data_IF_556792973095
#
_entry.id   IF_556792973095
#
_cell.length_a   1.000
_cell.length_b   1.000
_cell.length_c   1.000
_cell.angle_alpha   90.00
_cell.angle_beta   90.00
_cell.angle_gamma   90.00
#
_symmetry.space_group_name_H-M   'P 1'
#
loop_
_entity.id
_entity.type
_entity.pdbx_description
1 polymer ?
#
# COMPACT_ATOMS: atom_id res chain seq x y z
N UNK A 1 -19.18 10.84 -12.33
CA UNK A 1 -19.22 9.99 -10.92
C UNK A 1 -17.96 8.93 -9.95
N UNK A 2 -17.21 10.02 -9.14
CA UNK A 2 -16.56 9.03 -9.06
C UNK A 2 -17.31 7.76 -8.39
N UNK A 3 -16.60 6.14 -8.35
CA UNK A 3 -16.96 4.86 -8.48
C UNK A 3 -16.92 4.88 -7.07
N UNK A 4 -17.76 4.79 -5.73
CA UNK A 4 -17.77 4.53 -4.48
C UNK A 4 -16.78 2.75 -4.53
N UNK A 5 -15.69 2.38 -3.75
CA UNK A 5 -15.32 1.54 -3.34
C UNK A 5 -16.37 0.62 -2.95
N UNK A 6 -16.68 -0.94 -3.33
CA UNK A 6 -17.54 -1.25 -2.73
C UNK A 6 -17.17 -2.18 -1.64
N UNK A 7 -18.07 -2.13 -0.58
CA UNK A 7 -17.82 -2.42 0.81
C UNK A 7 -17.39 -3.15 0.99
N UNK A 8 -17.07 -4.81 0.20
CA UNK A 8 -16.20 -5.57 0.53
C UNK A 8 -14.78 -5.21 0.30
N UNK A 9 -14.62 -4.47 -0.22
CA UNK A 9 -12.90 -3.67 -0.43
C UNK A 9 -12.99 -2.96 0.32
N UNK A 10 -13.79 -2.08 1.08
CA UNK A 10 -13.68 -0.59 1.71
C UNK A 10 -12.82 -1.23 3.20
N UNK A 11 -12.00 -0.49 3.29
CA UNK A 11 -11.32 -0.59 4.60
C UNK A 11 -9.50 -1.01 5.28
N UNK A 12 -9.40 -1.65 5.80
CA UNK A 12 -7.91 -1.46 6.12
C UNK A 12 -7.70 -3.29 5.64
N UNK A 13 -6.28 -3.81 5.21
CA UNK A 13 -5.75 -4.43 4.79
C UNK A 13 -4.38 -4.91 5.28
N UNK A 14 -4.20 -6.28 5.68
CA UNK A 14 -2.30 -6.25 6.45
C UNK A 14 -2.28 -7.09 5.60
N UNK A 15 -1.01 -6.80 4.64
CA UNK A 15 -0.21 -7.26 3.61
C UNK A 15 0.90 -8.35 4.75
N UNK A 16 0.55 -9.28 4.39
CA UNK A 16 1.53 -10.33 4.91
C UNK A 16 2.31 -11.09 4.14
N UNK A 17 2.44 -11.14 2.67
CA UNK A 17 3.09 -11.64 1.58
C UNK A 17 3.45 -10.90 0.10
N UNK A 18 4.54 -10.85 0.03
CA UNK A 18 4.85 -10.15 -0.95
C UNK A 18 5.67 -11.37 -1.98
N UNK A 19 5.69 -11.74 -3.32
CA UNK A 19 6.31 -12.58 -4.16
C UNK A 19 7.92 -12.43 -4.56
N UNK A 20 8.07 -10.89 -4.62
CA UNK A 20 9.54 -10.12 -5.30
C UNK A 20 10.81 -9.79 -3.96
N UNK A 21 10.32 -9.62 -3.13
CA UNK A 21 10.92 -9.24 -1.50
C UNK A 21 10.60 -10.11 -0.73
N UNK A 22 11.78 -10.35 0.73
CA UNK A 22 11.89 -11.35 1.36
C UNK A 22 10.77 -10.47 2.48
N UNK A 23 9.92 -11.41 2.83
CA UNK A 23 9.28 -10.98 4.00
C UNK A 23 9.77 -10.93 4.83
N UNK A 24 10.73 -11.26 5.70
CA UNK A 24 11.38 -10.94 7.02
C UNK A 24 10.95 -9.31 7.35
N UNK A 25 11.38 -8.66 6.46
CA UNK A 25 11.28 -7.12 6.61
C UNK A 25 10.16 -6.53 6.34
N UNK A 26 9.01 -7.40 5.79
CA UNK A 26 7.86 -6.50 5.33
C UNK A 26 7.07 -5.48 6.77
N UNK A 27 7.40 -6.24 7.87
CA UNK A 27 7.26 -4.70 9.13
C UNK A 27 7.92 -4.12 9.10
N UNK A 28 9.02 -3.76 8.77
CA UNK A 28 10.36 -3.14 9.45
C UNK A 28 10.24 -1.49 9.56
N UNK A 29 9.02 -1.32 9.25
CA UNK A 29 8.54 0.62 9.36
C UNK A 29 7.09 0.33 10.32
N UNK A 30 7.05 -0.70 10.75
CA UNK A 30 5.45 -1.38 11.64
C UNK A 30 5.14 -1.80 10.81
N UNK A 31 3.48 -2.74 11.10
CA UNK A 31 2.49 -3.58 10.38
C UNK A 31 2.19 -2.83 9.16
N UNK A 32 2.69 -3.84 7.60
CA UNK A 32 2.39 -3.54 6.90
C UNK A 32 0.94 -3.65 6.11
N UNK A 33 0.62 -2.72 5.92
CA UNK A 33 -0.92 -2.27 5.34
C UNK A 33 -0.92 -1.47 4.03
N UNK A 34 -2.56 -1.75 3.45
CA UNK A 34 -2.73 -1.02 2.34
C UNK A 34 -4.56 -0.22 3.16
N UNK A 35 -5.00 0.73 3.05
CA UNK A 35 -6.33 1.24 2.78
C UNK A 35 -7.09 0.93 1.75
N UNK A 36 -7.95 0.57 1.64
CA UNK A 36 -9.08 1.51 0.44
C UNK A 36 -9.83 2.07 1.17
N UNK A 37 -10.26 2.86 1.58
CA UNK A 37 -11.73 3.74 2.14
C UNK A 37 -11.85 4.67 1.21
N UNK A 38 -11.35 5.10 0.39
CA UNK A 38 -11.58 6.60 -0.35
C UNK A 38 -11.36 7.25 -0.76
N UNK A 39 -10.56 7.60 0.84
CA UNK A 39 -10.39 9.12 1.49
C UNK A 39 -8.58 8.85 2.29
N UNK A 40 -7.74 9.79 2.00
CA UNK A 40 -6.66 9.82 2.39
C UNK A 40 -5.96 8.34 2.45
N UNK A 41 -5.96 7.60 1.66
CA UNK A 41 -5.70 5.90 1.73
C UNK A 41 -4.19 6.02 1.50
N UNK A 42 -3.60 4.93 2.24
CA UNK A 42 -2.00 4.79 2.85
C UNK A 42 -1.50 3.66 2.40
N UNK A 43 -0.71 3.28 1.94
CA UNK A 43 0.47 2.24 2.29
C UNK A 43 1.45 2.02 3.04
N UNK A 44 1.82 1.20 3.46
CA UNK A 44 3.16 0.93 4.03
C UNK A 44 3.28 -0.99 4.25
N UNK A 45 4.78 -0.72 3.67
CA UNK A 45 5.45 -2.22 3.68
C UNK A 45 6.99 -1.67 3.33
N UNK A 46 7.50 -3.36 3.92
CA UNK A 46 8.85 -2.80 4.16
C UNK A 46 9.56 -1.27 4.11
N UNK A 47 10.47 -0.85 3.76
CA UNK A 47 10.73 0.52 3.36
C UNK A 47 9.70 1.46 2.96
N UNK A 48 9.07 0.96 2.30
CA UNK A 48 7.91 2.02 1.46
C UNK A 48 7.05 2.55 2.39
N UNK A 49 6.55 3.99 2.65
CA UNK A 49 5.54 4.76 2.97
C UNK A 49 4.91 5.78 1.78
N UNK A 50 3.66 5.45 1.50
CA UNK A 50 2.87 5.73 -0.10
C UNK A 50 1.49 6.24 0.26
N UNK A 51 1.06 7.20 0.20
CA UNK A 51 -0.21 8.07 -0.37
C UNK A 51 -0.79 6.56 -1.83
N UNK A 52 -1.99 6.38 -1.87
CA UNK A 52 -2.71 5.69 -2.46
C UNK A 52 -3.84 6.44 -2.55
N UNK A 53 -4.39 6.48 -4.59
CA UNK A 53 -5.88 6.68 -4.61
C UNK A 53 -6.93 5.33 -5.07
N UNK A 54 -7.52 5.13 -4.75
CA UNK A 54 -8.21 4.37 -5.40
C UNK A 54 -9.43 4.50 -6.30
N UNK A 55 -9.82 3.41 -6.87
CA UNK A 55 -10.84 3.52 -8.22
C UNK A 55 -11.38 1.82 -7.91
N UNK A 56 -13.05 1.98 -8.14
CA UNK A 56 -13.53 0.89 -8.41
C UNK A 56 -13.30 0.52 -9.66
N UNK A 57 -13.38 -0.69 -10.03
CA UNK A 57 -13.17 -1.47 -11.46
C UNK A 57 -14.04 -2.99 -11.31
N UNK A 58 -14.34 -3.50 -12.65
CA UNK A 58 -15.73 -4.34 -12.60
C UNK A 58 -15.51 -5.73 -11.74
N UNK A 59 -13.66 -5.98 -11.53
CA UNK A 59 -13.49 -6.80 -10.97
C UNK A 59 -12.40 -6.93 -9.54
N UNK A 60 -12.79 -5.91 -8.76
CA UNK A 60 -12.60 -5.12 -7.71
C UNK A 60 -11.43 -3.78 -7.85
N UNK A 61 -10.75 -3.33 -7.15
CA UNK A 61 -10.01 -2.18 -6.75
C UNK A 61 -9.21 -2.19 -7.60
N UNK A 62 -8.66 -1.04 -8.28
CA UNK A 62 -7.17 -0.40 -8.82
C UNK A 62 -7.50 0.61 -8.30
N UNK A 63 -5.30 0.92 -8.20
CA UNK A 63 -5.40 1.85 -7.06
C UNK A 63 -3.72 2.97 -8.30
N UNK A 64 -3.77 3.91 -7.66
CA UNK A 64 -2.16 4.48 -8.23
C UNK A 64 -1.76 4.39 -6.79
N UNK A 65 0.11 4.63 -6.45
CA UNK A 65 0.34 5.36 -4.96
C UNK A 65 1.67 6.21 -5.65
N UNK A 66 2.06 7.02 -4.29
CA UNK A 66 2.87 7.83 -4.55
C UNK A 66 3.52 8.02 -3.36
N UNK A 67 4.76 7.62 -3.32
CA UNK A 67 5.44 8.35 -1.91
C UNK A 67 7.03 7.43 -2.38
N UNK A 68 7.66 7.15 -0.91
CA UNK A 68 9.07 7.14 -0.95
C UNK A 68 9.85 5.41 -0.44
N UNK A 69 10.87 4.86 -1.31
CA UNK A 69 11.11 3.74 -0.60
C UNK A 69 12.27 4.30 0.14
N UNK A 70 12.43 4.61 1.57
CA UNK A 70 13.30 4.77 2.14
C UNK A 70 12.91 6.24 1.99
N UNK A 71 14.33 7.16 1.35
CA UNK A 71 13.99 8.75 0.82
C UNK A 71 14.11 8.91 -0.58
N UNK A 72 13.77 7.40 -1.60
CA UNK A 72 13.45 8.00 -2.90
C UNK A 72 12.49 7.93 -3.21
N UNK A 73 11.88 9.02 -3.52
CA UNK A 73 10.43 8.98 -4.46
C UNK A 73 10.30 8.58 -5.07
N UNK A 74 8.86 7.89 -5.17
CA UNK A 74 8.58 6.02 -6.39
C UNK A 74 7.15 6.83 -6.27
N UNK A 75 6.54 6.16 -6.98
CA UNK A 75 4.94 5.83 -7.65
C UNK A 75 5.14 4.65 -8.40
N UNK A 76 3.97 4.39 -8.44
CA UNK A 76 3.54 3.09 -8.96
C UNK A 76 1.53 2.96 -9.29
N UNK A 77 1.54 1.52 -9.34
CA UNK A 77 0.37 1.34 -9.69
C UNK A 77 -0.04 -0.12 -8.97
N UNK A 78 -1.29 -0.68 -9.12
CA UNK A 78 -1.80 -2.00 -8.29
C UNK A 78 -3.38 -1.88 -9.25
N UNK A 79 -3.46 -3.38 -8.23
CA UNK A 79 -4.87 -3.67 -8.03
C UNK A 79 -5.00 -4.75 -7.06
N UNK A 80 -6.20 -4.99 -6.59
CA UNK A 80 -7.02 -5.76 -5.91
C UNK A 80 -8.00 -6.62 -6.34
N UNK A 81 -8.10 -7.83 -6.07
CA UNK A 81 -9.29 -8.66 -6.03
C UNK A 81 -9.73 -9.70 -4.72
N UNK A 82 -10.45 -9.44 -4.79
CA UNK A 82 -11.11 -10.58 -3.33
C UNK A 82 -11.41 -12.14 -3.32
N UNK A 83 -10.73 -12.68 -2.78
CA UNK A 83 -10.78 -14.46 -2.65
C UNK A 83 -11.81 -14.68 -2.01
N UNK A 84 -11.98 -16.24 -2.21
CA UNK A 84 -12.91 -16.66 -1.64
C UNK A 84 -12.85 -17.11 -0.11
N UNK A 85 -11.52 -17.18 0.47
CA UNK A 85 -11.02 -16.95 1.89
C UNK A 85 -11.40 -16.15 2.54
N UNK A 86 -11.57 -14.55 1.86
CA UNK A 86 -11.79 -13.20 1.88
C UNK A 86 -10.72 -12.81 2.41
N UNK A 87 -9.15 -13.26 1.88
CA UNK A 87 -8.19 -12.43 1.44
C UNK A 87 -8.07 -11.51 0.42
N UNK A 88 -7.45 -10.76 0.17
CA UNK A 88 -7.15 -10.24 -1.07
C UNK A 88 -5.80 -10.74 -1.49
N UNK A 89 -5.43 -10.66 -2.76
CA UNK A 89 -4.88 -10.82 -3.63
C UNK A 89 -4.32 -9.28 -4.57
N UNK A 90 -3.12 -9.03 -4.36
CA UNK A 90 -2.83 -8.22 -4.93
C UNK A 90 -1.33 -7.95 -6.27
N UNK A 91 -1.80 -7.00 -6.89
CA UNK A 91 -0.66 -6.82 -7.97
C UNK A 91 -0.38 -5.27 -8.04
N UNK A 92 1.04 -5.46 -7.16
CA UNK A 92 1.78 -4.14 -7.06
C UNK A 92 3.11 -3.73 -8.26
N UNK A 93 3.01 -2.53 -8.66
CA UNK A 93 4.34 -2.28 -9.83
C UNK A 93 4.82 -0.95 -9.63
N UNK A 94 5.61 -0.91 -9.38
CA UNK A 94 7.05 0.27 -9.03
C UNK A 94 6.73 1.30 -10.62
N UNK A 95 6.49 1.75 -10.68
CA UNK A 95 6.85 2.99 -12.63
C UNK A 95 7.77 2.82 -12.74
N UNK A 96 8.24 1.84 -14.38
CA UNK A 96 9.59 2.28 -14.68
C UNK A 96 10.60 1.13 -13.76
N UNK A 97 9.87 0.47 -12.98
CA UNK A 97 10.79 -0.69 -12.20
C UNK A 97 9.85 -2.20 -11.93
N UNK A 98 10.30 -2.89 -10.80
CA UNK A 98 9.86 -3.95 -10.44
C UNK A 98 8.45 -3.85 -10.17
N UNK A 99 8.08 -5.51 -10.16
CA UNK A 99 6.40 -5.66 -9.90
C UNK A 99 6.68 -6.88 -8.85
N UNK A 100 5.35 -7.08 -7.58
CA UNK A 100 5.18 -8.16 -6.96
C UNK A 100 3.87 -8.03 -6.81
N UNK A 101 3.56 -9.59 -6.73
CA UNK A 101 2.21 -9.95 -5.92
C UNK A 101 2.10 -9.64 -4.20
N UNK A 102 0.72 -9.64 -3.64
CA UNK A 102 0.94 -9.41 -2.18
C UNK A 102 -0.50 -10.15 -2.18
N UNK A 103 -0.38 -10.84 -0.97
CA UNK A 103 -1.59 -11.43 0.38
C UNK A 103 -1.86 -10.10 0.56
N UNK A 104 -3.02 -9.52 1.08
CA UNK A 104 -3.61 -9.34 2.42
C UNK A 104 -5.07 -9.38 3.03
N UNK A 105 -5.11 -9.44 4.21
CA UNK A 105 -6.18 -10.02 4.92
C UNK A 105 -6.45 -8.58 5.97
N UNK A 106 -8.27 -8.78 6.22
CA UNK A 106 -9.02 -7.77 6.56
C UNK A 106 -8.40 -7.93 7.89
N UNK A 107 -8.34 -5.93 8.14
CA UNK A 107 -8.02 -5.49 9.51
C UNK A 107 -8.61 -4.57 9.72
N UNK A 108 -8.13 -3.86 11.03
CA UNK A 108 -8.28 -2.74 11.98
C UNK A 108 -8.04 -1.64 11.32
N UNK A 109 -8.43 -0.31 11.29
CA UNK A 109 -7.20 0.72 11.19
C UNK A 109 -5.76 0.68 11.84
N UNK A 110 -4.34 0.94 11.84
CA UNK A 110 -3.37 0.71 12.64
C UNK A 110 -3.77 1.81 13.36
N UNK A 111 -3.18 1.77 14.82
CA UNK A 111 -3.65 2.83 16.45
C UNK A 111 -2.78 3.72 16.05
N UNK A 112 -1.62 3.91 15.62
CA UNK A 112 -0.78 4.74 14.99
C UNK A 112 -1.29 5.37 13.82
N UNK A 113 -0.69 6.75 13.29
CA UNK A 113 -0.53 7.16 12.01
C UNK A 113 0.41 6.70 11.45
N UNK A 114 0.01 6.21 10.44
CA UNK A 114 1.34 6.49 8.99
C UNK A 114 2.08 7.17 8.80
N UNK A 115 2.98 6.84 8.81
CA UNK A 115 3.78 8.35 8.81
C UNK A 115 4.18 9.21 6.94
N UNK A 116 4.37 10.25 6.82
CA UNK A 116 3.94 10.60 5.76
C UNK A 116 5.28 9.95 4.70
N UNK A 117 5.50 10.01 3.10
CA UNK A 117 6.75 9.63 2.59
C UNK A 117 7.40 10.57 2.57
N UNK A 118 9.05 10.30 3.63
CA UNK A 118 10.11 11.19 3.48
C UNK A 118 10.74 11.78 2.26
N UNK A 119 11.22 12.61 2.50
CA UNK A 119 11.74 13.33 1.02
C UNK A 119 13.31 13.13 1.29
N UNK A 120 13.84 13.45 0.13
CA UNK A 120 15.97 13.63 -0.02
C UNK A 120 16.05 14.88 0.59
N UNK A 121 15.57 16.09 1.10
CA UNK A 121 16.07 17.13 2.03
C UNK A 121 15.70 16.17 3.63
N UNK A 122 15.01 14.99 4.07
CA UNK A 122 14.69 14.82 5.22
C UNK A 122 16.18 13.99 6.01
N UNK A 123 16.54 13.32 4.49
CA UNK A 123 17.89 12.68 4.65
C UNK A 123 18.72 13.07 5.83
N UNK A 124 18.88 14.88 5.59
CA UNK A 124 19.85 15.38 5.43
C UNK A 124 19.83 16.48 7.04
N UNK A 125 18.36 16.81 7.24
CA UNK A 125 17.93 17.66 8.70
C UNK A 125 18.20 16.97 9.95
N UNK A 126 18.01 15.79 9.97
CA UNK A 126 18.64 14.87 11.23
C UNK A 126 20.63 15.16 11.65
N UNK A 127 21.00 15.39 10.71
CA UNK A 127 22.49 15.84 10.65
C UNK A 127 23.49 16.55 11.21
N UNK A 128 22.39 17.91 12.35
CA UNK A 128 22.57 19.11 12.62
C UNK A 128 22.07 19.38 13.78
#
# INVERSE_FOLDING_TARGET
MMTEIPSEYRGWWRITETSAWVNDGIDILGTAVISLTGHADRLRMHCLLAYVNCKAIKTGVSFTWEGAWEYDQMSGSGRVTLRQDGTLRGTFRIKDGDSSTFIAERTKAPDEPIPAPPSYRDKWRHRW
#
